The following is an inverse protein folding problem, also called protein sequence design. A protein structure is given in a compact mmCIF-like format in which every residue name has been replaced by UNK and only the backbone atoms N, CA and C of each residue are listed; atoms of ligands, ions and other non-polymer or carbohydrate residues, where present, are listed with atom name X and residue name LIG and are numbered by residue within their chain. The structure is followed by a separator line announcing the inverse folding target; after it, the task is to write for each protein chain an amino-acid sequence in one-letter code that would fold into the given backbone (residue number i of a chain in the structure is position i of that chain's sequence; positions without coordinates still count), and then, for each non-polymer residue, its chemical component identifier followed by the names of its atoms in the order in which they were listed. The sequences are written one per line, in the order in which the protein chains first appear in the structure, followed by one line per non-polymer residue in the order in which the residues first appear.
data_IF_905382631704
#
_entry.id   IF_905382631704
#
_cell.length_a   1.000
_cell.length_b   1.000
_cell.length_c   1.000
_cell.angle_alpha   90.00
_cell.angle_beta   90.00
_cell.angle_gamma   90.00
#
_symmetry.space_group_name_H-M   'P 1'
#
loop_
_entity.id
_entity.type
_entity.pdbx_description
1 polymer ?
#
# COMPACT_ATOMS: atom_id res chain seq x y z
N UNK A 1 6.02 -32.46 19.16
CA UNK A 1 6.13 -31.03 19.08
C UNK A 1 5.96 -30.71 17.48
N UNK A 2 4.97 -29.56 17.36
CA UNK A 2 4.69 -29.28 16.09
C UNK A 2 5.45 -27.99 15.87
N UNK A 3 6.22 -28.30 14.33
CA UNK A 3 6.93 -27.12 14.23
C UNK A 3 6.10 -26.46 13.04
N UNK A 4 5.69 -25.03 13.09
CA UNK A 4 5.47 -24.24 12.11
C UNK A 4 5.99 -23.11 11.30
N UNK A 5 6.45 -23.19 9.80
CA UNK A 5 7.47 -22.37 9.23
C UNK A 5 6.63 -21.31 8.44
N UNK A 6 7.32 -20.64 9.13
CA UNK A 6 7.22 -18.86 8.02
C UNK A 6 7.21 -18.76 6.74
N UNK A 7 7.30 -19.57 6.07
CA UNK A 7 7.65 -19.34 4.58
C UNK A 7 6.12 -20.29 3.56
N UNK A 8 5.67 -20.81 4.69
CA UNK A 8 4.21 -21.25 3.86
C UNK A 8 3.38 -20.64 4.29
N UNK A 9 3.07 -19.51 4.81
CA UNK A 9 2.24 -18.57 5.82
C UNK A 9 1.36 -17.95 4.31
N UNK A 10 -0.09 -18.31 4.48
CA UNK A 10 -0.99 -17.50 3.62
C UNK A 10 -1.64 -16.27 4.27
N UNK A 11 -1.91 -15.66 3.42
CA UNK A 11 -3.25 -14.40 3.94
C UNK A 11 -4.11 -14.57 3.28
N UNK A 12 -5.01 -14.15 4.05
CA UNK A 12 -6.72 -14.50 3.66
C UNK A 12 -6.93 -12.96 3.75
N UNK A 13 -8.02 -12.31 2.63
CA UNK A 13 -8.74 -11.18 3.18
C UNK A 13 -10.27 -11.26 2.76
N UNK A 14 -10.44 -11.37 3.92
CA UNK A 14 -11.76 -11.33 3.87
C UNK A 14 -13.06 -10.04 4.82
N UNK A 15 -14.45 -10.36 4.51
CA UNK A 15 -15.37 -8.82 4.56
C UNK A 15 -15.93 -8.25 3.99
N UNK A 16 -15.83 -8.14 2.98
CA UNK A 16 -16.55 -7.31 1.54
C UNK A 16 -17.22 -8.60 0.38
N UNK A 17 -18.47 -7.81 0.53
CA UNK A 17 -19.24 -9.16 -0.22
C UNK A 17 -19.61 -10.66 -0.21
N UNK A 18 -19.07 -10.97 1.34
CA UNK A 18 -19.17 -12.34 1.36
C UNK A 18 -17.99 -13.20 0.81
N UNK A 19 -17.03 -12.39 0.10
CA UNK A 19 -15.90 -12.67 -0.79
C UNK A 19 -14.56 -13.13 0.07
N UNK A 20 -13.59 -13.91 -0.09
CA UNK A 20 -12.62 -14.14 0.58
C UNK A 20 -11.37 -14.48 -0.72
N UNK A 21 -9.96 -13.49 -0.58
CA UNK A 21 -9.34 -13.71 -1.43
C UNK A 21 -8.31 -14.19 -1.08
N UNK A 22 -7.04 -15.18 -1.40
CA UNK A 22 -6.01 -15.47 -1.06
C UNK A 22 -4.89 -15.12 -1.32
N UNK A 23 -3.72 -14.34 -1.13
CA UNK A 23 -2.91 -12.94 -0.99
C UNK A 23 -1.53 -13.63 -0.95
N UNK A 24 -0.93 -13.76 -1.61
CA UNK A 24 0.62 -14.54 -1.45
C UNK A 24 1.91 -13.33 -0.71
N UNK A 25 2.04 -13.67 0.12
CA UNK A 25 3.01 -12.87 0.89
C UNK A 25 4.10 -13.12 0.86
N UNK A 26 5.14 -11.98 0.64
CA UNK A 26 6.72 -12.04 0.90
C UNK A 26 7.34 -12.52 2.31
N UNK A 27 8.37 -13.44 2.60
CA UNK A 27 9.01 -13.08 3.70
C UNK A 27 9.09 -11.84 4.17
N UNK A 28 9.29 -11.88 5.58
CA UNK A 28 9.21 -10.48 6.57
C UNK A 28 7.90 -9.66 6.56
N UNK A 29 6.24 -10.44 7.16
CA UNK A 29 5.31 -10.33 7.51
C UNK A 29 5.31 -10.13 8.93
N UNK A 30 4.44 -8.90 9.34
CA UNK A 30 4.24 -9.08 10.54
C UNK A 30 3.23 -8.19 10.98
N UNK A 31 2.61 -8.96 12.59
CA UNK A 31 2.03 -8.43 12.86
C UNK A 31 2.05 -8.02 14.60
N UNK A 32 1.57 -7.35 15.35
CA UNK A 32 1.47 -7.24 16.95
C UNK A 32 0.41 -6.43 17.16
N UNK A 33 -0.24 -6.78 18.49
CA UNK A 33 -0.62 -5.68 19.34
C UNK A 33 -0.21 -5.89 20.93
N UNK A 34 0.21 -4.23 21.21
CA UNK A 34 0.41 -4.18 22.47
C UNK A 34 -0.73 -3.70 23.49
N UNK A 35 0.20 -4.01 24.97
CA UNK A 35 -0.95 -3.04 26.06
C UNK A 35 -0.72 -2.45 26.40
N UNK A 36 -1.41 -1.17 26.70
CA UNK A 36 -1.07 -0.24 27.75
C UNK A 36 -1.08 -0.64 29.11
N UNK A 37 -0.32 -0.34 30.04
CA UNK A 37 -0.12 -0.24 30.98
C UNK A 37 -0.02 0.28 32.29
N UNK A 38 -0.45 0.75 33.61
CA UNK A 38 0.11 1.25 34.39
C UNK A 38 0.71 0.56 35.30
N UNK A 39 1.94 0.77 35.99
CA UNK A 39 2.81 0.38 36.98
C UNK A 39 2.47 0.85 38.08
N UNK A 40 2.13 0.19 39.59
CA UNK A 40 2.12 1.18 40.78
C UNK A 40 3.54 1.63 41.38
N UNK A 41 3.78 2.12 41.20
CA UNK A 41 5.25 2.98 42.22
C UNK A 41 4.63 3.53 43.35
N UNK A 42 5.49 2.89 44.47
CA UNK A 42 5.61 3.31 46.16
C UNK A 42 6.62 4.00 46.51
N UNK A 43 6.82 5.12 46.98
CA UNK A 43 7.52 5.22 47.51
C UNK A 43 8.11 4.97 48.73
N UNK A 44 7.52 4.16 49.50
CA UNK A 44 7.56 3.21 50.84
C UNK A 44 7.59 1.56 49.94
N UNK A 45 8.28 1.08 49.67
CA UNK A 45 9.17 -0.31 48.99
C UNK A 45 9.54 -0.84 50.52
N UNK A 46 9.03 -0.39 51.50
CA UNK A 46 9.94 -1.21 52.67
C UNK A 46 8.31 -2.63 53.02
N UNK A 47 9.20 -3.51 53.81
CA UNK A 47 8.12 -4.14 54.66
C UNK A 47 7.88 -4.28 56.17
N UNK A 48 7.56 -4.56 56.86
CA UNK A 48 7.16 -4.20 57.90
C UNK A 48 8.52 -4.68 59.00
N UNK A 49 9.64 -5.08 58.44
CA UNK A 49 10.74 -5.52 58.88
C UNK A 49 11.74 -4.63 58.41
N UNK A 50 11.30 -3.73 57.63
CA UNK A 50 12.45 -2.73 57.34
C UNK A 50 13.14 -3.27 55.95
N UNK A 51 13.20 -3.84 55.07
CA UNK A 51 13.66 -4.87 54.61
C UNK A 51 12.97 -4.20 52.84
N UNK A 52 13.56 -3.97 52.17
CA UNK A 52 13.00 -3.27 50.85
C UNK A 52 12.59 -3.94 49.76
N UNK A 53 11.42 -4.14 49.54
CA UNK A 53 10.47 -4.72 48.32
C UNK A 53 10.86 -4.25 47.29
N UNK A 54 11.33 -5.13 46.32
CA UNK A 54 11.81 -5.33 44.90
C UNK A 54 10.69 -5.68 43.95
N UNK A 55 9.52 -6.39 44.45
CA UNK A 55 8.43 -6.56 43.37
C UNK A 55 7.29 -5.58 42.92
N UNK A 56 6.71 -5.71 41.52
CA UNK A 56 6.23 -4.30 40.97
C UNK A 56 4.99 -4.99 40.48
N UNK A 57 4.14 -3.96 40.43
CA UNK A 57 2.61 -4.34 39.91
C UNK A 57 1.97 -3.39 38.79
N UNK A 58 1.38 -4.17 37.78
CA UNK A 58 1.09 -3.27 36.71
C UNK A 58 -0.20 -4.09 36.53
N UNK A 59 -1.06 -2.83 36.19
CA UNK A 59 -2.37 -3.06 35.57
C UNK A 59 -3.06 -2.63 33.79
N UNK A 60 -3.21 -3.64 33.22
CA UNK A 60 -3.53 -3.43 32.24
C UNK A 60 -5.03 -2.58 31.56
N UNK A 61 -4.38 -1.11 30.84
CA UNK A 61 -5.58 -0.39 31.27
C UNK A 61 -6.27 -0.16 29.41
N UNK A 62 -5.96 -0.98 28.53
CA UNK A 62 -6.07 -0.09 27.05
C UNK A 62 -5.24 -1.79 26.29
N UNK A 63 -5.75 -2.01 25.11
CA UNK A 63 -5.16 -2.81 24.67
C UNK A 63 -5.19 -1.87 23.40
N UNK A 64 -3.51 -1.26 22.47
CA UNK A 64 -3.34 -0.46 21.84
C UNK A 64 -4.02 -1.00 20.13
N UNK A 65 -4.03 -0.31 18.71
CA UNK A 65 -4.22 -1.00 17.89
C UNK A 65 -3.65 -2.02 17.35
N UNK A 66 -3.74 -3.16 16.62
CA UNK A 66 -2.84 -3.80 16.09
C UNK A 66 -2.30 -3.53 14.90
N UNK A 67 -0.96 -3.61 14.49
CA UNK A 67 0.02 -2.90 13.82
C UNK A 67 0.00 -4.20 12.31
N UNK A 68 0.13 -3.78 11.34
CA UNK A 68 0.50 -4.74 10.31
C UNK A 68 1.15 -4.81 8.80
N UNK A 69 2.68 -5.14 8.92
CA UNK A 69 2.80 -4.91 7.76
C UNK A 69 3.39 -6.34 6.91
N UNK A 70 3.24 -6.48 5.29
CA UNK A 70 3.79 -7.57 4.77
C UNK A 70 3.85 -6.96 3.26
N UNK A 71 4.42 -7.42 2.20
CA UNK A 71 4.85 -7.44 0.86
C UNK A 71 4.08 -8.61 0.25
N UNK A 72 3.95 -7.82 -1.33
CA UNK A 72 3.79 -8.82 -2.23
C UNK A 72 4.24 -8.55 -3.36
N UNK A 73 4.71 -9.37 -4.46
CA UNK A 73 4.82 -9.04 -5.92
C UNK A 73 3.88 -8.38 -6.61
N UNK A 74 3.67 -7.19 -7.54
CA UNK A 74 3.17 -7.05 -8.50
C UNK A 74 3.11 -8.16 -9.53
N UNK A 75 1.43 -8.65 -9.22
CA UNK A 75 1.49 -9.67 -10.73
C UNK A 75 -0.54 -9.55 -11.38
N UNK A 76 0.12 -8.88 -12.26
CA UNK A 76 -1.30 -8.78 -13.36
C UNK A 76 -1.51 -9.68 -13.74
N UNK A 77 -2.98 -10.50 -14.10
CA UNK A 77 -3.01 -11.47 -15.18
C UNK A 77 -4.03 -11.35 -16.01
N UNK A 78 -4.33 -12.18 -17.07
CA UNK A 78 -5.46 -12.00 -17.98
C UNK A 78 -6.70 -12.99 -17.75
N UNK A 79 -7.56 -12.93 -17.72
CA UNK A 79 -8.90 -13.96 -17.71
C UNK A 79 -8.73 -14.56 -18.99
N UNK A 80 -9.21 -15.47 -19.20
CA UNK A 80 -9.50 -16.85 -19.93
C UNK A 80 -11.04 -16.86 -19.90
N UNK A 81 -11.74 -18.04 -20.80
CA UNK A 81 -12.58 -18.19 -20.94
C UNK A 81 -12.99 -19.11 -20.12
N UNK A 82 -12.06 -19.99 -19.45
CA UNK A 82 -12.99 -20.72 -18.29
C UNK A 82 -11.96 -19.95 -17.23
N UNK A 83 -12.24 -18.97 -16.74
CA UNK A 83 -12.00 -17.89 -15.69
C UNK A 83 -12.82 -16.46 -15.58
N UNK A 84 -13.64 -16.66 -14.94
CA UNK A 84 -14.52 -15.45 -14.52
C UNK A 84 -14.11 -15.44 -13.44
N UNK A 85 -13.63 -13.94 -12.71
CA UNK A 85 -13.22 -13.51 -11.20
C UNK A 85 -14.23 -13.40 -10.20
N UNK A 86 -15.63 -12.85 -11.25
CA UNK A 86 -16.91 -12.86 -10.34
C UNK A 86 -18.44 -13.34 -12.04
N UNK A 87 -19.44 -13.07 -11.01
CA UNK A 87 -20.52 -13.15 -12.20
C UNK A 87 -20.55 -11.75 -13.10
N UNK A 88 -20.54 -11.86 -13.94
CA UNK A 88 -20.41 -10.33 -15.20
C UNK A 88 -18.76 -9.86 -15.64
N UNK A 89 -17.85 -10.88 -15.28
CA UNK A 89 -16.64 -10.79 -15.19
C UNK A 89 -16.43 -11.54 -16.99
N UNK A 90 -15.92 -10.65 -17.69
CA UNK A 90 -15.67 -10.99 -18.80
C UNK A 90 -13.97 -11.95 -19.15
N UNK A 91 -13.95 -12.73 -20.23
CA UNK A 91 -13.20 -13.78 -21.23
C UNK A 91 -11.99 -12.22 -20.91
N UNK A 92 -10.77 -12.36 -20.86
CA UNK A 92 -9.52 -11.65 -21.25
C UNK A 92 -9.29 -9.95 -20.36
N UNK A 93 -10.48 -9.96 -19.73
CA UNK A 93 -10.39 -8.86 -18.70
C UNK A 93 -8.98 -8.92 -17.77
N UNK A 94 -7.96 -7.85 -17.58
CA UNK A 94 -6.85 -7.82 -17.07
C UNK A 94 -7.18 -7.63 -15.66
N UNK A 95 -6.57 -8.31 -14.60
CA UNK A 95 -6.55 -8.59 -13.23
C UNK A 95 -5.32 -8.04 -13.13
N UNK A 96 -5.57 -8.17 -10.97
CA UNK A 96 -3.94 -8.43 -10.38
C UNK A 96 -4.23 -8.98 -9.10
N UNK A 97 -3.32 -9.84 -8.83
CA UNK A 97 -3.67 -10.36 -7.23
C UNK A 97 -4.07 -9.60 -6.29
N UNK A 98 -3.01 -8.60 -6.50
CA UNK A 98 -3.42 -7.56 -4.92
C UNK A 98 -4.14 -6.80 -5.20
N UNK A 99 -5.34 -6.45 -6.67
CA UNK A 99 -6.19 -5.73 -6.54
C UNK A 99 -6.92 -5.64 -5.83
N UNK A 100 -7.10 -6.65 -4.67
CA UNK A 100 -7.88 -6.42 -3.46
C UNK A 100 -7.77 -5.29 -2.16
N UNK A 101 -6.58 -5.24 -2.45
CA UNK A 101 -5.28 -4.20 -1.43
C UNK A 101 -5.60 -3.01 -1.88
N UNK A 102 -5.20 -3.16 -3.06
CA UNK A 102 -5.37 -1.49 -3.61
C UNK A 102 -6.68 -1.28 -3.70
N UNK A 103 -7.67 -2.05 -3.79
CA UNK A 103 -9.53 -1.53 -3.70
C UNK A 103 -9.41 -0.53 -2.35
N UNK A 104 -8.93 -1.62 -1.16
CA UNK A 104 -9.05 -1.38 0.20
C UNK A 104 -8.61 -0.19 1.05
N UNK A 105 -6.95 0.15 0.25
CA UNK A 105 -6.21 1.60 0.57
C UNK A 105 -7.15 2.57 0.00
N UNK A 106 -7.71 2.58 -1.35
CA UNK A 106 -8.14 3.38 -1.91
C UNK A 106 -9.84 4.00 -1.93
N UNK A 107 -9.99 3.04 -0.66
CA UNK A 107 -11.85 2.99 -0.68
C UNK A 107 -12.83 2.39 -0.50
N UNK A 108 -12.24 1.47 -1.89
CA UNK A 108 -13.84 -0.03 -1.60
C UNK A 108 -14.42 -0.50 -1.02
N UNK A 109 -15.45 -0.94 -0.76
CA UNK A 109 -16.42 -1.13 0.22
C UNK A 109 -17.33 -2.40 -0.46
N UNK A 110 -17.30 -2.30 -1.20
CA UNK A 110 -17.87 -4.10 -1.71
C UNK A 110 -17.43 -4.19 -3.55
N UNK A 111 -17.57 -5.72 -3.30
CA UNK A 111 -16.94 -6.04 -5.08
C UNK A 111 -18.05 -6.51 -5.82
N UNK A 112 -18.08 -6.37 -6.98
CA UNK A 112 -19.51 -6.22 -7.99
C UNK A 112 -18.90 -6.53 -9.17
N UNK A 113 -19.04 -7.54 -9.95
CA UNK A 113 -18.96 -7.77 -11.24
C UNK A 113 -17.56 -7.65 -11.72
N UNK A 114 -16.75 -8.27 -10.54
CA UNK A 114 -15.22 -8.32 -11.21
C UNK A 114 -14.73 -7.04 -10.60
N UNK A 115 -15.22 -6.14 -10.14
CA UNK A 115 -14.26 -4.69 -9.99
C UNK A 115 -14.81 -4.34 -8.19
N UNK A 116 -14.04 -3.73 -7.75
CA UNK A 116 -14.22 -2.84 -6.67
C UNK A 116 -14.92 -1.97 -6.68
N UNK A 117 -15.84 -1.72 -5.98
CA UNK A 117 -16.58 -0.39 -5.53
C UNK A 117 -16.39 0.36 -4.69
N UNK A 118 -16.82 1.79 -4.56
CA UNK A 118 -17.49 2.85 -3.51
C UNK A 118 -19.26 2.85 -3.55
N UNK A 119 -19.82 2.26 -3.06
CA UNK A 119 -21.30 3.03 -3.55
C UNK A 119 -21.70 2.43 -5.20
N UNK A 120 -21.86 3.18 -5.71
CA UNK A 120 -22.09 3.35 -7.39
C UNK A 120 -20.66 3.82 -7.98
N UNK A 121 -19.82 4.20 -7.29
CA UNK A 121 -18.33 4.55 -7.84
C UNK A 121 -17.38 3.30 -7.81
N UNK A 122 -16.81 3.42 -9.08
CA UNK A 122 -15.79 2.11 -9.27
C UNK A 122 -14.71 2.57 -8.62
N UNK A 123 -13.43 1.53 -8.01
CA UNK A 123 -12.13 1.69 -7.47
C UNK A 123 -11.43 1.09 -8.05
N UNK A 124 -11.89 0.30 -8.84
CA UNK A 124 -11.40 -0.69 -10.13
C UNK A 124 -11.96 -0.74 -11.14
N UNK A 125 -11.50 -0.88 -12.31
CA UNK A 125 -12.14 -0.77 -13.51
C UNK A 125 -11.46 -1.87 -14.65
N UNK A 126 -11.90 -3.13 -14.81
CA UNK A 126 -10.77 -4.29 -15.59
C UNK A 126 -11.61 -4.00 -16.67
N UNK A 127 -10.94 -4.20 -17.94
CA UNK A 127 -11.17 -4.50 -19.38
C UNK A 127 -10.42 -5.81 -19.84
N UNK A 128 -10.08 -5.43 -20.95
CA UNK A 128 -9.17 -6.42 -22.19
C UNK A 128 -7.94 -5.69 -22.37
N UNK A 129 -7.46 -4.20 -21.76
CA UNK A 129 -6.73 -3.31 -22.03
C UNK A 129 -5.62 -3.63 -20.67
N UNK A 130 -6.36 -3.03 -20.04
CA UNK A 130 -5.69 -2.52 -18.63
C UNK A 130 -7.00 -2.81 -17.53
N UNK A 131 -6.32 -2.54 -16.57
CA UNK A 131 -7.29 -2.88 -15.07
C UNK A 131 -6.76 -1.20 -14.64
N UNK A 132 -7.66 -0.60 -14.61
CA UNK A 132 -7.75 0.81 -13.89
C UNK A 132 -8.71 1.01 -12.50
N UNK A 133 -7.34 1.51 -11.48
CA UNK A 133 -7.60 1.41 -10.26
C UNK A 133 -7.53 3.25 -9.95
N UNK A 134 -8.44 3.85 -9.37
CA UNK A 134 -8.64 5.34 -8.55
C UNK A 134 -9.15 5.61 -7.05
N UNK A 135 -9.05 6.52 -6.67
CA UNK A 135 -9.60 7.50 -5.56
C UNK A 135 -10.88 6.89 -5.79
N UNK A 136 -11.80 6.52 -5.17
CA UNK A 136 -13.44 6.67 -5.04
C UNK A 136 -13.64 7.73 -4.24
N UNK A 137 -13.11 8.20 -2.94
CA UNK A 137 -13.54 8.96 -2.13
C UNK A 137 -12.50 9.57 -1.45
N UNK A 138 -12.05 10.63 -0.56
CA UNK A 138 -11.29 11.22 0.35
C UNK A 138 -11.26 10.15 1.42
N UNK A 139 -12.24 9.34 2.23
CA UNK A 139 -12.17 8.31 3.12
C UNK A 139 -11.84 7.22 2.84
N UNK A 140 -11.04 6.30 3.54
CA UNK A 140 -11.11 4.91 3.90
C UNK A 140 -12.45 4.66 4.25
N UNK A 141 -12.81 3.59 4.14
CA UNK A 141 -14.31 3.18 4.66
C UNK A 141 -14.45 2.11 6.17
N UNK A 142 -15.24 2.55 7.02
CA UNK A 142 -15.51 2.03 7.88
C UNK A 142 -16.29 1.00 8.17
N UNK A 143 -15.83 -0.26 7.57
CA UNK A 143 -16.86 -1.29 7.62
C UNK A 143 -18.07 -1.44 8.55
N UNK A 144 -18.84 -2.08 8.34
CA UNK A 144 -19.83 -2.43 9.55
C UNK A 144 -19.43 -3.71 10.01
N UNK A 145 -18.78 -4.62 9.03
CA UNK A 145 -18.31 -5.71 9.78
C UNK A 145 -17.15 -5.85 9.77
N UNK A 146 -16.41 -4.67 9.35
CA UNK A 146 -14.96 -4.39 9.17
C UNK A 146 -13.87 -5.76 7.96
N UNK A 147 -12.94 -5.79 7.72
CA UNK A 147 -12.10 -6.35 6.55
C UNK A 147 -11.58 -7.10 7.93
N UNK A 148 -11.07 -8.51 7.57
CA UNK A 148 -10.41 -9.66 8.69
C UNK A 148 -9.43 -9.48 7.93
N UNK A 149 -8.36 -10.24 8.49
CA UNK A 149 -6.80 -10.31 7.53
C UNK A 149 -6.68 -11.75 8.55
N UNK A 150 -6.35 -12.89 7.69
CA UNK A 150 -6.29 -14.13 8.49
C UNK A 150 -5.12 -14.56 7.74
N UNK A 151 -3.99 -14.58 8.94
CA UNK A 151 -2.50 -15.44 8.66
C UNK A 151 -2.86 -17.10 9.24
N UNK A 152 -2.19 -17.28 8.11
CA UNK A 152 -2.85 -19.09 8.47
C UNK A 152 -1.68 -19.35 8.36
N UNK A 153 -0.61 -20.00 9.24
CA UNK A 153 0.49 -20.80 9.15
C UNK A 153 0.62 -21.91 9.47
N UNK A 154 0.65 -22.83 8.18
CA UNK A 154 0.75 -24.33 8.45
C UNK A 154 1.35 -25.21 9.28
N UNK A 155 1.51 -26.30 9.74
CA UNK A 155 2.07 -27.15 10.41
C UNK A 155 2.62 -27.93 9.18
N UNK A 156 4.37 -27.96 9.47
CA UNK A 156 4.88 -28.95 8.89
C UNK A 156 4.71 -30.25 8.32
N UNK A 157 3.93 -30.82 9.21
CA UNK A 157 3.18 -32.43 8.74
C UNK A 157 2.06 -32.13 7.93
N UNK A 158 1.65 -30.96 7.60
CA UNK A 158 0.39 -30.76 6.72
C UNK A 158 -1.17 -31.09 7.44
N UNK A 159 -0.92 -31.46 8.83
CA UNK A 159 -2.31 -31.56 9.88
C UNK A 159 -2.36 -30.88 10.79
N UNK A 160 -2.91 -29.43 10.23
CA UNK A 160 -3.06 -28.29 11.08
C UNK A 160 -2.88 -27.29 10.85
N UNK A 161 -3.23 -26.42 10.78
CA UNK A 161 -2.92 -24.85 11.19
C UNK A 161 -2.78 -24.40 11.93
N UNK A 162 -2.32 -22.97 12.56
CA UNK A 162 -2.73 -22.06 13.41
C UNK A 162 -3.07 -21.07 12.37
N UNK A 163 -4.29 -20.29 12.89
CA UNK A 163 -4.86 -19.16 11.82
C UNK A 163 -4.50 -17.95 12.98
N UNK A 164 -4.10 -16.46 12.68
CA UNK A 164 -4.65 -15.51 13.70
C UNK A 164 -5.56 -14.24 12.80
N UNK A 165 -6.96 -13.93 13.25
CA UNK A 165 -7.30 -12.76 12.31
C UNK A 165 -7.26 -11.62 13.10
N UNK A 166 -6.86 -10.41 12.31
CA UNK A 166 -7.16 -8.90 12.47
C UNK A 166 -8.44 -8.77 11.98
N UNK A 167 -9.11 -8.48 12.93
CA UNK A 167 -10.36 -7.50 13.31
C UNK A 167 -10.34 -6.40 12.81
N UNK A 168 -11.30 -5.56 11.92
CA UNK A 168 -11.50 -4.14 11.70
C UNK A 168 -10.09 -3.71 11.13
N UNK A 169 -9.37 -4.70 10.20
CA UNK A 169 -8.20 -4.00 9.61
C UNK A 169 -8.28 -2.85 8.65
N UNK A 170 -7.76 -1.90 8.31
CA UNK A 170 -7.53 -0.89 7.47
C UNK A 170 -6.43 -0.42 7.13
N UNK A 171 -6.11 -0.75 5.85
CA UNK A 171 -4.91 -0.49 5.18
C UNK A 171 -4.61 1.01 5.45
N UNK A 172 -3.03 1.35 5.91
CA UNK A 172 -2.65 2.76 5.90
C UNK A 172 -1.54 3.54 4.88
N UNK A 173 -0.97 2.43 3.98
CA UNK A 173 -0.04 2.64 3.22
C UNK A 173 0.15 1.66 2.16
N UNK A 174 0.68 2.02 1.11
CA UNK A 174 0.88 0.98 0.30
C UNK A 174 2.53 1.90 -0.31
N UNK A 175 3.76 1.67 -0.67
CA UNK A 175 4.76 1.81 -0.96
C UNK A 175 5.63 0.96 -2.13
N UNK A 176 6.46 1.16 -3.45
CA UNK A 176 6.64 0.51 -4.32
C UNK A 176 8.48 1.16 -4.12
N UNK A 177 8.94 0.27 -4.29
CA UNK A 177 10.18 0.67 -4.64
C UNK A 177 10.44 0.11 -5.68
N UNK A 178 11.51 0.53 -6.57
CA UNK A 178 12.19 0.70 -8.08
C UNK A 178 13.17 0.98 -8.16
N UNK A 179 14.22 -0.09 -8.28
CA UNK A 179 15.78 -0.12 -8.39
C UNK A 179 15.83 -0.97 -10.18
N UNK A 180 17.41 -0.83 -10.40
CA UNK A 180 17.87 -1.43 -11.74
C UNK A 180 17.96 -2.77 -11.66
N UNK A 181 17.38 -3.71 -10.31
CA UNK A 181 18.08 -4.72 -9.88
C UNK A 181 16.34 -5.26 -9.21
N UNK A 182 16.01 -6.06 -9.84
CA UNK A 182 14.41 -6.77 -9.05
C UNK A 182 12.85 -6.44 -10.05
N UNK A 183 12.64 -7.62 -8.78
CA UNK A 183 11.32 -7.84 -9.34
C UNK A 183 10.08 -6.78 -8.73
N UNK A 184 9.00 -6.09 -9.35
CA UNK A 184 8.43 -5.05 -8.12
C UNK A 184 7.54 -5.37 -7.43
N UNK A 185 7.81 -4.57 -6.10
CA UNK A 185 7.25 -5.51 -5.06
C UNK A 185 6.56 -4.29 -4.09
N UNK A 186 5.48 -4.34 -3.70
CA UNK A 186 4.33 -3.63 -2.78
C UNK A 186 4.65 -3.95 -1.29
N UNK A 187 5.06 -2.91 -0.68
CA UNK A 187 4.94 -2.96 0.98
C UNK A 187 3.34 -2.39 1.08
N UNK A 188 2.94 -3.31 2.06
CA UNK A 188 1.75 -3.05 2.28
C UNK A 188 1.85 -2.94 4.09
N UNK A 189 0.92 -1.62 4.29
CA UNK A 189 1.07 -1.54 6.44
C UNK A 189 -0.46 -1.18 6.70
N UNK A 190 -0.18 -1.05 7.69
CA UNK A 190 -2.10 -1.19 8.12
C UNK A 190 -2.40 -1.54 9.81
N UNK A 191 -3.34 -0.83 10.01
CA UNK A 191 -3.44 -1.15 11.91
C UNK A 191 -5.35 -1.97 11.56
N UNK A 192 -5.87 -2.73 12.56
CA UNK A 192 -6.81 -3.29 13.16
C UNK A 192 -7.25 -2.64 14.60
N UNK A 193 -8.29 -3.76 15.08
CA UNK A 193 -8.69 -3.66 16.33
C UNK A 193 -8.55 -4.05 17.03
N UNK A 194 -8.28 -5.41 16.34
CA UNK A 194 -8.02 -6.59 17.72
C UNK A 194 -7.48 -8.03 16.99
N UNK A 195 -6.82 -8.67 17.60
CA UNK A 195 -5.90 -9.53 17.02
C UNK A 195 -6.45 -11.08 17.85
N UNK A 196 -7.08 -11.74 17.29
CA UNK A 196 -7.81 -13.59 17.62
C UNK A 196 -7.26 -14.52 17.03
N UNK A 197 -7.26 -15.97 17.60
CA UNK A 197 -7.32 -16.71 16.99
C UNK A 197 -8.65 -17.37 16.20
N UNK A 198 -8.17 -17.76 15.14
CA UNK A 198 -9.78 -18.23 14.33
C UNK A 198 -9.39 -19.51 13.58
N UNK A 199 -9.99 -19.62 12.13
CA UNK A 199 -9.44 -21.04 11.55
C UNK A 199 -9.29 -20.40 10.08
N UNK A 200 -8.84 -21.54 9.16
CA UNK A 200 -8.14 -20.85 8.24
C UNK A 200 -9.53 -20.86 7.38
N UNK A 201 -9.65 -20.00 6.43
CA UNK A 201 -11.22 -19.44 5.52
C UNK A 201 -10.73 -20.16 4.15
N UNK A 202 -11.97 -20.46 3.54
CA UNK A 202 -12.03 -21.19 1.99
C UNK A 202 -12.60 -19.67 1.39
N UNK A 203 -11.17 -20.02 0.23
CA UNK A 203 -11.06 -18.58 -0.92
C UNK A 203 -12.59 -19.25 -2.06
N UNK A 204 -13.04 -17.76 -1.97
CA UNK A 204 -14.23 -17.77 -3.31
C UNK A 204 -13.53 -16.99 -4.56
N UNK A 205 -12.61 -16.54 -4.03
CA UNK A 205 -12.27 -15.89 -5.62
C UNK A 205 -10.74 -16.58 -5.26
N UNK A 206 -11.32 -17.01 -7.31
CA UNK A 206 -9.67 -17.50 -7.46
C UNK A 206 -8.76 -16.34 -8.15
N UNK A 207 -7.72 -15.99 -7.63
CA UNK A 207 -6.24 -15.37 -7.45
C UNK A 207 -5.52 -15.67 -9.15
N UNK A 208 -5.49 -17.17 -9.51
CA UNK A 208 -4.60 -17.75 -10.59
C UNK A 208 -3.07 -17.77 -9.66
N UNK A 209 -3.06 -17.36 -8.46
CA UNK A 209 -1.67 -17.19 -7.65
C UNK A 209 -1.08 -18.57 -8.10
N UNK A 210 -1.54 -20.01 -8.78
CA UNK A 210 -0.68 -21.01 -9.18
C UNK A 210 0.00 -20.90 -10.41
N UNK A 211 -1.09 -20.23 -11.02
CA UNK A 211 -1.25 -20.73 -13.08
C UNK A 211 -0.69 -18.96 -13.62
N UNK A 212 -0.24 -17.91 -12.61
CA UNK A 212 0.43 -16.72 -13.48
C UNK A 212 1.69 -16.49 -12.87
N UNK A 213 2.52 -16.52 -13.67
CA UNK A 213 3.70 -15.84 -14.16
C UNK A 213 4.07 -14.87 -14.42
N UNK A 214 3.50 -14.19 -14.42
CA UNK A 214 3.84 -12.18 -14.83
C UNK A 214 4.28 -11.62 -13.60
N UNK A 215 5.62 -10.98 -13.44
CA UNK A 215 5.97 -10.59 -12.62
C UNK A 215 6.88 -9.55 -13.31
N UNK A 216 6.41 -8.32 -13.09
CA UNK A 216 7.19 -7.06 -13.27
C UNK A 216 8.74 -6.72 -12.83
N UNK A 217 9.36 -6.77 -14.11
CA UNK A 217 10.87 -6.22 -13.67
C UNK A 217 10.73 -5.41 -13.83
N UNK A 218 11.60 -4.75 -12.56
CA UNK A 218 12.45 -2.72 -12.12
C UNK A 218 13.02 -2.86 -13.40
N UNK A 219 13.98 -3.44 -14.11
CA UNK A 219 15.12 -2.93 -15.22
C UNK A 219 14.43 -2.13 -16.04
N UNK A 220 13.14 -2.79 -16.33
CA UNK A 220 12.27 -2.00 -18.24
C UNK A 220 11.77 -0.95 -17.52
N UNK A 221 11.53 -0.33 -16.18
CA UNK A 221 10.87 0.72 -16.14
C UNK A 221 11.21 2.12 -16.30
N UNK A 222 10.63 3.00 -16.80
CA UNK A 222 10.41 4.30 -17.35
C UNK A 222 9.82 5.36 -17.40
N UNK A 223 10.45 6.79 -17.29
CA UNK A 223 9.80 7.90 -16.94
C UNK A 223 9.30 8.96 -17.88
N UNK A 224 7.75 9.58 -17.59
CA UNK A 224 7.86 10.63 -18.72
C UNK A 224 7.66 11.87 -17.68
N UNK A 225 7.79 12.24 -17.97
CA UNK A 225 7.67 13.72 -17.14
C UNK A 225 7.94 14.69 -17.80
N UNK A 226 6.36 15.73 -18.01
CA UNK A 226 6.54 16.53 -18.87
C UNK A 226 5.79 18.20 -18.34
N UNK A 227 6.13 19.53 -18.09
CA UNK A 227 5.17 20.53 -17.68
C UNK A 227 4.23 20.94 -17.97
N UNK A 228 3.19 20.97 -16.99
CA UNK A 228 2.04 21.46 -17.20
C UNK A 228 1.97 22.61 -18.16
N UNK A 229 0.74 22.95 -19.11
CA UNK A 229 0.58 23.58 -20.43
C UNK A 229 0.31 25.18 -19.43
N UNK A 230 -0.23 25.41 -18.88
CA UNK A 230 -0.39 26.22 -17.24
C UNK A 230 0.78 26.97 -16.65
N UNK A 231 2.01 26.18 -16.43
CA UNK A 231 3.34 26.42 -16.34
C UNK A 231 4.26 26.97 -17.04
N UNK A 232 5.00 28.49 -16.60
CA UNK A 232 6.17 28.96 -17.16
C UNK A 232 6.98 28.05 -17.63
N UNK A 233 7.68 27.01 -16.99
CA UNK A 233 8.19 25.89 -17.18
C UNK A 233 7.89 24.92 -18.34
N UNK A 234 8.11 25.11 -19.51
CA UNK A 234 7.72 24.36 -20.09
C UNK A 234 8.64 23.37 -21.15
N UNK A 235 8.25 22.04 -21.04
CA UNK A 235 9.15 21.11 -21.87
C UNK A 235 8.38 19.32 -21.13
N UNK A 236 9.51 18.56 -22.04
CA UNK A 236 9.34 17.33 -21.58
C UNK A 236 10.95 17.26 -21.14
N UNK A 237 11.07 16.33 -20.01
CA UNK A 237 12.27 15.86 -19.58
C UNK A 237 12.29 14.40 -19.58
N UNK A 238 13.51 14.13 -20.12
CA UNK A 238 14.06 12.64 -20.31
C UNK A 238 15.14 12.53 -19.19
N UNK A 239 15.07 11.72 -18.01
CA UNK A 239 15.80 11.60 -16.81
C UNK A 239 16.05 9.87 -16.80
N UNK A 240 17.64 9.83 -16.77
CA UNK A 240 17.75 8.80 -16.74
C UNK A 240 17.99 7.97 -15.34
N UNK A 241 17.08 7.05 -15.29
CA UNK A 241 16.17 6.79 -14.04
C UNK A 241 17.09 5.66 -13.53
N UNK A 242 17.64 5.33 -12.41
CA UNK A 242 18.70 4.49 -11.49
C UNK A 242 17.89 3.79 -10.46
N UNK A 243 16.57 4.66 -10.13
CA UNK A 243 15.61 4.28 -9.06
C UNK A 243 14.33 5.21 -8.76
N UNK A 244 13.85 4.74 -7.74
CA UNK A 244 12.66 5.97 -6.86
C UNK A 244 12.00 5.03 -6.15
N UNK A 245 10.83 5.53 -5.87
CA UNK A 245 10.36 5.20 -4.55
C UNK A 245 8.77 5.92 -5.05
N UNK A 246 7.51 5.08 -4.85
CA UNK A 246 6.28 5.67 -4.77
C UNK A 246 5.05 5.24 -3.77
N UNK A 247 4.52 6.38 -2.83
CA UNK A 247 4.00 5.83 -1.77
C UNK A 247 2.53 6.40 -1.66
N UNK A 248 1.56 5.46 -1.04
CA UNK A 248 0.10 6.19 -1.16
C UNK A 248 -0.09 6.20 0.39
N UNK A 249 -0.54 7.15 0.61
CA UNK A 249 -0.57 7.03 2.60
C UNK A 249 -1.98 7.99 2.68
N UNK A 250 -2.99 7.06 4.05
CA UNK A 250 -4.08 7.40 4.14
C UNK A 250 -3.89 8.30 5.69
N UNK A 251 -2.52 8.11 6.38
CA UNK A 251 -2.56 8.99 7.24
C UNK A 251 -4.02 8.82 8.34
N UNK A 252 -4.21 7.07 8.63
CA UNK A 252 -5.03 6.95 9.85
C UNK A 252 -4.82 7.03 11.28
N UNK A 253 -5.76 7.22 11.91
CA UNK A 253 -5.98 7.06 13.34
C UNK A 253 -6.63 6.08 13.64
N UNK A 254 -6.06 5.44 15.15
CA UNK A 254 -7.63 4.59 15.48
C UNK A 254 -8.02 5.27 16.75
N UNK A 255 -8.93 4.85 17.04
CA UNK A 255 -9.43 5.82 18.11
C UNK A 255 -9.95 4.27 19.17
N UNK A 256 -9.46 4.50 20.36
CA UNK A 256 -9.70 3.66 21.70
C UNK A 256 -10.16 4.66 22.81
N UNK A 257 -11.65 4.37 22.98
CA UNK A 257 -12.22 5.49 23.51
C UNK A 257 -11.47 5.23 25.31
N UNK A 258 -11.91 5.75 25.83
CA UNK A 258 -11.61 6.14 27.56
C UNK A 258 -12.87 5.56 28.25
N UNK A 259 -13.20 4.29 28.86
CA UNK A 259 -14.05 4.32 29.83
C UNK A 259 -13.95 3.49 30.78
N UNK A 260 -14.43 3.91 31.66
CA UNK A 260 -14.07 3.38 33.49
C UNK A 260 -14.80 2.08 33.50
N UNK A 261 -14.54 0.94 34.35
CA UNK A 261 -14.71 -0.37 34.44
C UNK A 261 -14.10 -1.69 33.29
N UNK A 262 -13.79 -1.13 32.22
CA UNK A 262 -12.93 -1.89 31.35
C UNK A 262 -12.02 -1.87 30.68
N UNK A 263 -11.45 -2.78 29.97
CA UNK A 263 -9.87 -2.70 29.48
C UNK A 263 -10.40 -2.22 28.33
N UNK A 264 -10.36 -0.75 28.00
CA UNK A 264 -10.81 -0.19 26.31
C UNK A 264 -9.81 -0.48 25.11
N UNK A 265 -10.58 -1.13 23.88
CA UNK A 265 -10.00 -1.37 23.05
C UNK A 265 -10.53 -0.42 21.58
N UNK A 266 -9.32 -0.94 20.82
CA UNK A 266 -9.71 0.12 19.53
C UNK A 266 -11.41 0.13 19.35
N UNK A 267 -11.90 0.81 18.50
CA UNK A 267 -13.43 0.53 18.45
C UNK A 267 -13.42 0.87 16.73
N UNK A 268 -12.80 1.32 15.70
CA UNK A 268 -12.11 2.04 14.68
C UNK A 268 -11.50 3.09 13.96
N UNK A 269 -11.46 3.51 12.73
CA UNK A 269 -10.39 4.74 12.58
C UNK A 269 -10.99 5.89 11.78
N UNK A 270 -9.98 6.74 12.15
CA UNK A 270 -10.11 8.02 11.58
C UNK A 270 -9.25 8.42 10.49
N UNK A 271 -9.41 8.59 8.74
CA UNK A 271 -8.53 8.79 7.89
C UNK A 271 -8.04 10.95 8.03
N UNK A 272 -6.47 10.57 8.13
CA UNK A 272 -6.08 11.75 8.17
C UNK A 272 -6.34 12.16 6.26
N UNK A 273 -5.25 13.62 6.32
CA UNK A 273 -5.00 14.00 4.62
C UNK A 273 -4.56 12.73 3.79
N UNK A 274 -5.03 12.34 2.73
CA UNK A 274 -4.46 11.29 1.98
C UNK A 274 -3.23 11.59 1.14
N UNK A 275 -2.00 11.51 1.11
CA UNK A 275 -0.63 11.75 0.34
C UNK A 275 -0.62 10.48 -0.60
N UNK A 276 -0.09 11.33 -1.98
CA UNK A 276 0.91 10.25 -2.64
C UNK A 276 2.11 10.97 -3.15
N UNK A 277 3.15 10.63 -2.72
CA UNK A 277 3.96 11.18 -2.64
C UNK A 277 5.64 10.20 -2.89
N UNK A 278 7.11 10.75 -3.29
CA UNK A 278 7.86 9.72 -4.07
C UNK A 278 8.93 10.61 -4.69
N UNK A 279 10.08 9.80 -4.49
CA UNK A 279 10.55 10.25 -4.98
C UNK A 279 11.51 9.53 -6.09
N UNK A 280 12.15 10.00 -7.03
CA UNK A 280 13.03 9.60 -8.70
C UNK A 280 14.42 10.04 -8.22
N UNK A 281 15.50 8.73 -8.31
CA UNK A 281 16.90 8.80 -8.34
C UNK A 281 17.30 9.01 -9.88
N UNK A 282 17.91 9.77 -10.76
CA UNK A 282 18.31 9.92 -11.87
C UNK A 282 20.53 10.07 -11.69
N UNK A 283 20.73 10.20 -13.17
CA UNK A 283 22.15 10.64 -13.48
C UNK A 283 22.05 11.96 -13.22
N UNK A 284 22.99 13.02 -12.77
CA UNK A 284 23.22 14.27 -13.66
C UNK A 284 23.47 14.34 -14.65
N UNK A 285 22.80 14.96 -15.77
CA UNK A 285 22.90 14.67 -17.36
C UNK A 285 22.80 16.17 -17.76
N UNK A 286 23.78 16.75 -18.20
CA UNK A 286 23.58 18.01 -19.25
C UNK A 286 22.95 18.12 -20.83
N UNK A 287 22.40 17.07 -20.90
CA UNK A 287 21.89 17.15 -22.58
C UNK A 287 20.43 17.67 -21.84
N UNK A 288 20.33 18.03 -23.34
CA UNK A 288 18.85 19.16 -23.68
C UNK A 288 18.00 18.19 -22.57
N UNK A 289 16.86 19.03 -21.92
CA UNK A 289 16.04 18.34 -21.42
C UNK A 289 16.32 17.22 -20.22
N UNK A 290 17.70 17.02 -19.90
CA UNK A 290 18.42 16.51 -18.76
C UNK A 290 17.92 17.04 -17.34
N UNK A 291 18.32 16.28 -16.45
CA UNK A 291 18.24 16.26 -14.87
C UNK A 291 18.71 17.96 -14.13
N UNK A 292 19.59 18.08 -15.46
CA UNK A 292 20.49 20.09 -15.32
C UNK A 292 19.23 20.74 -15.71
N UNK A 293 18.90 20.50 -16.65
CA UNK A 293 17.90 21.54 -16.95
C UNK A 293 16.68 21.24 -16.20
N UNK A 294 15.82 20.22 -15.36
CA UNK A 294 15.12 20.32 -14.45
C UNK A 294 15.31 21.10 -13.69
N UNK A 295 17.02 20.95 -12.83
CA UNK A 295 17.37 21.80 -11.44
C UNK A 295 16.92 23.33 -11.77
N UNK A 296 17.80 23.57 -12.96
CA UNK A 296 17.55 25.20 -13.52
C UNK A 296 16.04 26.05 -13.71
N UNK A 297 15.39 24.94 -14.13
CA UNK A 297 13.70 24.84 -14.63
C UNK A 297 13.26 25.53 -13.27
N UNK A 298 13.13 24.73 -11.98
CA UNK A 298 12.54 24.75 -10.77
C UNK A 298 13.56 25.57 -10.24
N UNK A 299 14.73 25.81 -10.52
CA UNK A 299 15.66 27.14 -9.61
C UNK A 299 15.50 28.66 -10.47
N UNK A 300 15.18 28.68 -11.00
CA UNK A 300 14.89 30.58 -11.96
C UNK A 300 13.15 30.45 -12.08
N UNK A 301 12.48 29.62 -11.82
CA UNK A 301 10.71 29.90 -11.86
C UNK A 301 10.52 30.62 -10.30
N UNK A 302 10.78 32.12 -10.61
CA UNK A 302 11.02 33.45 -10.12
C UNK A 302 8.98 33.72 -9.88
N UNK A 303 8.54 33.47 -10.13
CA UNK A 303 7.41 34.43 -10.73
C UNK A 303 5.84 33.34 -10.38
N UNK A 304 6.21 32.19 -9.85
CA UNK A 304 5.04 30.90 -9.33
C UNK A 304 5.20 30.45 -8.01
N UNK A 305 4.67 30.32 -7.08
CA UNK A 305 4.38 29.47 -6.13
C UNK A 305 4.13 28.07 -6.23
N UNK A 306 3.74 27.54 -6.93
CA UNK A 306 3.66 26.23 -7.47
C UNK A 306 3.88 25.64 -8.36
N UNK A 307 4.70 24.25 -8.85
CA UNK A 307 4.79 23.91 -9.70
C UNK A 307 4.45 22.75 -10.33
N UNK A 308 3.40 22.63 -11.67
CA UNK A 308 2.59 21.28 -11.79
C UNK A 308 3.17 20.64 -12.94
N UNK A 309 3.61 19.25 -12.61
CA UNK A 309 3.89 18.65 -13.78
C UNK A 309 3.00 17.28 -14.14
N UNK A 310 3.12 16.60 -15.19
CA UNK A 310 2.42 15.38 -15.28
C UNK A 310 3.55 14.42 -15.29
N UNK A 311 3.35 13.48 -14.20
CA UNK A 311 4.43 12.38 -14.22
C UNK A 311 3.66 11.12 -14.21
N UNK A 312 4.72 10.66 -15.12
CA UNK A 312 4.10 8.93 -15.63
C UNK A 312 5.20 8.13 -15.26
N UNK A 313 5.27 6.86 -14.30
CA UNK A 313 6.10 6.04 -14.20
C UNK A 313 5.40 4.69 -14.49
N UNK A 314 6.33 4.24 -15.33
CA UNK A 314 5.74 2.37 -16.08
C UNK A 314 6.94 1.38 -14.96
N UNK A 315 6.43 0.79 -14.45
CA UNK A 315 7.49 -0.20 -13.79
C UNK A 315 6.96 -1.34 -14.76
N UNK A 316 8.16 -1.74 -15.46
CA UNK A 316 8.14 -2.70 -16.49
C UNK A 316 7.99 -2.57 -17.72
N UNK A 317 8.42 -0.99 -17.93
CA UNK A 317 8.25 -0.76 -19.76
C UNK A 317 7.12 -0.74 -20.21
N UNK A 318 6.99 -0.27 -21.47
CA UNK A 318 5.97 0.36 -22.12
C UNK A 318 4.88 -0.20 -23.45
N UNK A 319 5.80 -1.68 -23.52
CA UNK A 319 5.51 -2.24 -24.56
C UNK A 319 4.39 -3.25 -23.84
N UNK A 320 3.70 -3.40 -24.79
CA UNK A 320 2.03 -3.77 -24.94
C UNK A 320 2.56 -5.88 -24.71
N UNK A 321 4.02 -5.75 -24.56
CA UNK A 321 4.02 -7.47 -24.35
C UNK A 321 4.70 -8.00 -23.38
N UNK A 322 5.07 -6.71 -22.54
CA UNK A 322 5.06 -6.90 -21.16
C UNK A 322 4.25 -6.74 -20.22
N UNK A 323 4.53 -7.42 -18.99
CA UNK A 323 3.46 -7.28 -17.59
C UNK A 323 4.43 -5.76 -17.25
N UNK A 324 3.32 -5.00 -16.78
CA UNK A 324 3.89 -3.62 -15.81
C UNK A 324 2.72 -3.23 -15.47
N UNK A 325 3.20 -1.90 -14.47
CA UNK A 325 2.42 -1.37 -13.25
C UNK A 325 2.62 0.51 -13.59
N UNK A 326 1.69 0.95 -14.23
CA UNK A 326 1.48 2.36 -14.34
C UNK A 326 1.44 3.24 -13.43
N UNK A 327 2.01 4.28 -12.93
CA UNK A 327 1.56 5.25 -12.08
C UNK A 327 1.30 6.66 -12.85
N UNK A 328 0.34 7.30 -12.70
CA UNK A 328 0.24 8.38 -13.58
C UNK A 328 -0.26 9.56 -12.01
N UNK A 329 0.28 10.69 -12.39
CA UNK A 329 0.29 11.39 -11.62
C UNK A 329 0.11 13.27 -12.45
N UNK A 330 -1.25 13.64 -12.56
CA UNK A 330 -1.56 14.77 -13.49
C UNK A 330 -0.88 16.63 -12.86
N UNK A 331 -0.86 15.96 -11.47
CA UNK A 331 -0.71 17.13 -10.92
C UNK A 331 0.55 16.81 -10.09
N UNK A 332 1.45 16.56 -10.18
CA UNK A 332 2.70 16.60 -9.14
C UNK A 332 3.51 17.67 -8.79
N UNK A 333 3.68 18.01 -7.93
CA UNK A 333 4.72 19.57 -7.65
C UNK A 333 6.15 18.56 -6.85
N UNK A 334 7.48 19.00 -7.49
CA UNK A 334 8.39 18.63 -7.50
C UNK A 334 9.13 19.40 -6.17
N UNK A 335 10.29 19.16 -5.84
CA UNK A 335 10.82 20.18 -5.11
C UNK A 335 12.11 20.47 -5.79
N UNK A 336 12.92 21.36 -5.35
CA UNK A 336 14.51 21.72 -6.25
C UNK A 336 14.94 20.12 -5.48
N UNK A 337 15.90 19.38 -7.02
CA UNK A 337 16.31 18.08 -6.78
C UNK A 337 17.98 18.35 -5.55
N UNK A 338 17.98 17.55 -5.08
CA UNK A 338 19.04 17.19 -4.13
C UNK A 338 20.46 16.74 -5.14
N UNK A 339 21.66 17.24 -4.85
CA UNK A 339 22.65 16.30 -5.61
C UNK A 339 23.30 15.46 -4.36
N UNK A 340 23.80 13.85 -4.73
CA UNK A 340 24.75 13.60 -4.08
C UNK A 340 26.00 13.29 -5.04
N UNK A 341 27.12 13.54 -4.32
CA UNK A 341 28.31 13.10 -4.97
C UNK A 341 29.32 12.41 -4.39
N UNK A 342 28.84 11.10 -5.05
CA UNK A 342 29.69 9.90 -5.10
C UNK A 342 30.44 9.58 -5.93
N UNK A 343 31.36 8.52 -6.50
CA UNK A 343 31.78 8.10 -7.84
C UNK A 343 30.91 8.59 -8.85
N UNK A 344 30.16 8.28 -9.17
CA UNK A 344 28.88 9.52 -10.22
C UNK A 344 28.01 10.09 -9.51
N UNK A 345 27.80 11.32 -10.26
CA UNK A 345 27.09 12.19 -9.61
C UNK A 345 25.10 12.10 -9.68
N UNK A 346 24.60 11.60 -8.65
CA UNK A 346 23.10 11.37 -8.90
C UNK A 346 22.37 12.68 -8.01
N UNK A 347 21.24 12.54 -8.75
CA UNK A 347 20.44 13.86 -8.94
C UNK A 347 18.72 12.84 -8.29
N UNK A 348 18.18 12.90 -7.16
CA UNK A 348 17.43 12.98 -6.44
C UNK A 348 16.46 14.35 -6.34
N UNK A 349 15.15 13.86 -7.02
CA UNK A 349 13.89 14.58 -7.08
C UNK A 349 12.58 14.26 -5.88
N UNK A 350 12.25 14.96 -5.38
CA UNK A 350 11.02 14.36 -4.28
C UNK A 350 9.70 15.05 -5.23
N UNK A 351 8.64 14.44 -5.12
CA UNK A 351 7.51 15.00 -5.68
C UNK A 351 6.14 14.43 -4.68
N UNK A 352 5.19 15.12 -4.80
CA UNK A 352 3.84 15.23 -4.20
C UNK A 352 2.96 15.57 -5.20
N UNK A 353 1.88 14.45 -5.13
CA UNK A 353 0.77 14.12 -6.27
C UNK A 353 -0.26 15.29 -5.42
N UNK A 354 -0.94 15.62 -6.55
CA UNK A 354 -2.00 16.60 -5.92
C UNK A 354 -3.19 16.21 -6.77
N UNK A 355 -4.25 16.52 -6.22
CA UNK A 355 -5.50 16.73 -6.97
C UNK A 355 -5.68 18.04 -7.65
N UNK A 356 -6.29 17.58 -8.39
CA UNK A 356 -6.75 18.94 -9.92
C UNK A 356 -7.60 20.32 -8.59
N UNK A 357 -8.00 19.99 -7.77
CA UNK A 357 -9.07 20.50 -7.05
C UNK A 357 -8.95 19.82 -5.36
N UNK A 358 -9.01 21.13 -4.77
CA UNK A 358 -9.01 20.77 -2.96
C UNK A 358 -9.86 19.63 -2.32
N UNK A 359 -11.03 19.25 -3.21
CA UNK A 359 -12.09 17.63 -2.89
C UNK A 359 -11.93 16.69 -3.65
N UNK A 360 -10.51 16.74 -4.87
CA UNK A 360 -10.66 16.23 -6.00
C UNK A 360 -9.78 14.59 -5.30
N UNK A 361 -10.21 13.92 -6.55
CA UNK A 361 -9.55 12.52 -5.67
C UNK A 361 -8.93 11.82 -7.35
N UNK A 362 -8.33 12.89 -8.26
CA UNK A 362 -7.70 12.00 -8.88
C UNK A 362 -6.07 12.83 -8.91
N UNK A 363 -5.47 12.44 -8.18
CA UNK A 363 -3.89 12.90 -7.19
C UNK A 363 -3.21 11.51 -8.19
N UNK A 364 -3.70 10.35 -8.18
CA UNK A 364 -3.20 9.50 -9.19
C UNK A 364 -4.07 8.56 -9.56
N UNK A 365 -3.48 7.95 -10.97
CA UNK A 365 -4.48 6.54 -11.34
C UNK A 365 -3.21 5.56 -11.30
N UNK A 366 -3.60 4.22 -11.08
CA UNK A 366 -3.01 3.14 -10.85
C UNK A 366 -3.39 2.10 -12.00
N UNK A 367 -2.59 1.83 -13.24
CA UNK A 367 -2.87 0.91 -14.18
C UNK A 367 -1.84 -0.40 -14.33
N UNK A 368 -2.69 -1.73 -14.27
CA UNK A 368 -1.95 -2.85 -14.45
C UNK A 368 -1.96 -2.90 -16.06
N UNK A 369 -0.95 -3.96 -16.59
CA UNK A 369 -1.25 -4.34 -17.87
C UNK A 369 -0.62 -5.67 -18.14
N UNK A 370 -0.92 -6.76 -18.55
CA UNK A 370 -0.92 -8.04 -18.66
C UNK A 370 -0.09 -8.67 -19.55
#
# INVERSE_FOLDING_TARGET
MSIFMSRDVKLYVSGISSQVWEIPVLEGYSFSQSTNTAEVTLSEATGATGVSRRGRKMFNNSLAPVEFSFSTYARPFKGTAAYAKAAGDTDNDIHAVEEILWGLLLGADTWTAGDMKRGSSAVSTSDGTDLNIEFAQSNVPTLASGVVLTFVIPNESGSGSMAYEINGAAFNEASIDFDIEGIATINWSGMGTTITEGSAPTTTIDEKITSTSNFIQNRLSTLALTASASESILGSYNLVLTGGNITVSNNLTFLTPEELGVVNKPIGHVTGTRSVSGSLTCYLDDAAAGSADLFEALTLSTGKITNEFDLTVNIGGTTSATPRLRFQCNHSHFQIPQHSFDDVVSVEATFDALPQFIDGTDECSIAYFA
#
